data_IF_378445926519
#
_entry.id   IF_378445926519
#
_cell.length_a   1.000
_cell.length_b   1.000
_cell.length_c   1.000
_cell.angle_alpha   90.00
_cell.angle_beta   90.00
_cell.angle_gamma   90.00
#
_symmetry.space_group_name_H-M   'P 1'
#
loop_
_entity.id
_entity.type
_entity.pdbx_description
1 polymer ?
#
# COMPACT_ATOMS: atom_id res chain seq x y z
N UNK A 1 -8.83 17.09 -21.33
CA UNK A 1 -8.50 16.16 -20.10
C UNK A 1 -8.05 14.96 -20.81
N UNK A 2 -6.64 14.49 -19.87
CA UNK A 2 -6.09 13.45 -20.35
C UNK A 2 -7.06 12.04 -20.49
N UNK A 3 -7.11 11.31 -21.50
CA UNK A 3 -7.72 10.31 -21.53
C UNK A 3 -6.89 9.37 -21.80
N UNK A 4 -6.65 8.09 -20.50
CA UNK A 4 -6.20 7.05 -20.88
C UNK A 4 -6.62 5.72 -21.25
N UNK A 5 -5.49 5.19 -22.28
CA UNK A 5 -6.33 3.60 -22.28
C UNK A 5 -7.01 2.84 -21.46
N UNK A 6 -8.34 2.70 -21.37
CA UNK A 6 -9.01 1.88 -20.27
C UNK A 6 -8.08 0.37 -19.48
N UNK A 7 -6.84 -0.35 -20.21
CA UNK A 7 -6.46 -1.15 -20.18
C UNK A 7 -5.05 -0.60 -18.94
N UNK A 8 -4.76 0.44 -19.35
CA UNK A 8 -3.66 0.90 -18.18
C UNK A 8 -4.66 1.20 -16.61
N UNK A 9 -5.49 2.13 -17.08
CA UNK A 9 -6.57 2.46 -15.59
C UNK A 9 -6.99 1.10 -15.35
N UNK A 10 -7.49 0.02 -15.65
CA UNK A 10 -7.77 -1.19 -15.09
C UNK A 10 -6.77 -1.80 -14.31
N UNK A 11 -5.36 -1.84 -15.14
CA UNK A 11 -4.27 -2.51 -14.52
C UNK A 11 -3.81 -1.82 -13.32
N UNK A 12 -3.77 -0.58 -12.96
CA UNK A 12 -3.48 0.53 -12.03
C UNK A 12 -4.53 0.20 -10.61
N UNK A 13 -5.87 0.43 -11.26
CA UNK A 13 -6.99 0.21 -10.28
C UNK A 13 -6.90 -1.26 -9.79
N UNK A 14 -6.78 -2.37 -10.71
CA UNK A 14 -6.88 -3.65 -10.00
C UNK A 14 -5.61 -3.69 -8.98
N UNK A 15 -4.44 -3.32 -9.36
CA UNK A 15 -3.21 -3.49 -8.57
C UNK A 15 -3.01 -2.95 -7.37
N UNK A 16 -3.98 -1.76 -7.34
CA UNK A 16 -4.65 -0.63 -6.10
C UNK A 16 -4.91 -1.60 -4.97
N UNK A 17 -6.41 -2.15 -5.71
CA UNK A 17 -7.32 -2.80 -5.50
C UNK A 17 -6.40 -4.29 -4.42
N UNK A 18 -5.75 -5.09 -5.19
CA UNK A 18 -5.31 -5.61 -4.59
C UNK A 18 -4.58 -5.27 -3.48
N UNK A 19 -3.62 -4.62 -3.98
CA UNK A 19 -2.82 -4.28 -2.53
C UNK A 19 -3.53 -3.43 -1.07
N UNK A 20 -4.33 -2.84 -1.70
CA UNK A 20 -5.62 -2.36 -0.74
C UNK A 20 -6.29 -3.66 0.41
N UNK A 21 -6.64 -4.54 -0.60
CA UNK A 21 -7.77 -5.50 -0.01
C UNK A 21 -6.87 -6.50 0.99
N UNK A 22 -5.43 -6.95 0.79
CA UNK A 22 -4.31 -7.32 1.26
C UNK A 22 -4.19 -6.68 2.56
N UNK A 23 -3.85 -5.48 2.37
CA UNK A 23 -3.13 -4.84 3.54
C UNK A 23 -4.21 -4.79 4.94
N UNK A 24 -5.68 -4.84 4.02
CA UNK A 24 -6.90 -4.26 5.06
C UNK A 24 -7.05 -6.27 5.33
N UNK A 25 -6.99 -7.23 5.05
CA UNK A 25 -7.13 -8.31 5.29
C UNK A 25 -6.15 -8.57 6.78
N UNK A 26 -4.85 -8.49 6.30
CA UNK A 26 -3.64 -8.20 6.97
C UNK A 26 -3.88 -7.97 8.53
N UNK A 27 -4.43 -6.18 8.16
CA UNK A 27 -4.77 -5.61 9.90
C UNK A 27 -6.40 -6.28 10.56
N UNK A 28 -6.92 -6.72 9.70
CA UNK A 28 -7.77 -6.77 10.04
C UNK A 28 -7.74 -8.17 10.80
N UNK A 29 -7.22 -9.44 10.79
CA UNK A 29 -6.64 -10.46 11.10
C UNK A 29 -5.76 -10.52 12.74
N UNK A 30 -5.29 -9.40 12.99
CA UNK A 30 -4.55 -8.93 14.21
C UNK A 30 -4.99 -7.54 14.35
N UNK A 31 -5.91 -7.37 15.25
CA UNK A 31 -6.24 -5.78 15.51
C UNK A 31 -5.62 -5.14 16.57
N UNK A 32 -4.97 -6.31 17.71
CA UNK A 32 -3.98 -6.15 18.77
C UNK A 32 -2.86 -5.34 17.84
N UNK A 33 -2.49 -6.29 17.12
CA UNK A 33 -0.84 -5.77 16.37
C UNK A 33 -1.17 -4.65 15.99
N UNK A 34 -2.06 -4.42 15.15
CA UNK A 34 -2.26 -3.00 14.19
C UNK A 34 -2.39 -1.85 15.11
N UNK A 35 -3.44 -1.81 16.56
CA UNK A 35 -3.38 -1.07 17.49
C UNK A 35 -2.15 -0.43 18.25
N UNK A 36 -0.93 -1.54 18.28
CA UNK A 36 0.12 -1.55 18.75
C UNK A 36 0.93 -0.22 17.90
N UNK A 37 0.55 -0.69 16.59
CA UNK A 37 1.36 -0.22 15.75
C UNK A 37 1.08 1.35 15.63
N UNK A 38 -0.49 1.34 15.30
CA UNK A 38 -0.94 3.10 15.48
C UNK A 38 -0.59 3.93 16.41
N UNK A 39 -0.40 2.85 17.54
CA UNK A 39 0.21 3.92 18.72
C UNK A 39 2.11 4.28 18.79
N UNK A 40 2.32 3.08 18.02
CA UNK A 40 4.02 3.49 17.74
C UNK A 40 3.86 5.18 16.68
N UNK A 41 3.00 5.06 16.07
CA UNK A 41 3.06 6.28 15.04
C UNK A 41 2.58 7.88 15.64
N UNK A 42 1.98 7.27 16.93
CA UNK A 42 1.91 8.86 17.66
C UNK A 42 0.81 8.85 17.85
N UNK A 43 -0.45 8.04 17.65
CA UNK A 43 -1.76 7.88 17.78
C UNK A 43 -1.97 8.08 19.22
N UNK A 44 -2.75 8.98 20.09
CA UNK A 44 -3.11 8.50 21.66
C UNK A 44 -3.81 7.42 21.80
N UNK A 45 -3.74 6.85 22.81
CA UNK A 45 -3.99 5.27 23.30
C UNK A 45 -5.43 5.65 23.19
N UNK A 46 -5.96 6.77 24.14
CA UNK A 46 -7.84 6.67 24.00
C UNK A 46 -8.53 6.09 22.69
N UNK A 47 -7.55 6.50 21.52
CA UNK A 47 -8.11 6.51 20.26
C UNK A 47 -7.55 5.11 19.35
N UNK A 48 -6.41 4.63 19.66
CA UNK A 48 -5.85 3.63 18.99
C UNK A 48 -6.39 2.96 18.52
N UNK A 49 -6.92 2.09 19.65
CA UNK A 49 -8.49 1.05 19.33
C UNK A 49 -9.51 1.74 18.06
N UNK A 50 -9.64 2.53 18.17
CA UNK A 50 -11.04 2.47 17.13
C UNK A 50 -10.01 3.00 16.01
N UNK A 51 -8.70 3.79 15.65
CA UNK A 51 -8.39 3.82 14.50
C UNK A 51 -7.59 2.31 13.76
N UNK A 52 -7.06 1.25 14.87
CA UNK A 52 -6.92 0.12 14.45
C UNK A 52 -7.99 -0.54 13.72
N UNK A 53 -9.35 -0.17 13.75
CA UNK A 53 -10.70 -0.69 13.54
C UNK A 53 -10.51 0.00 12.19
N UNK A 54 -10.73 1.18 12.31
CA UNK A 54 -11.18 2.29 11.13
C UNK A 54 -9.93 1.73 9.96
N UNK A 55 -9.24 1.99 10.36
CA UNK A 55 -7.82 1.74 8.91
C UNK A 55 -8.28 0.74 8.15
N UNK A 56 -8.51 -0.49 8.78
CA UNK A 56 -8.28 -1.83 7.69
C UNK A 56 -10.01 -1.65 6.52
N UNK A 57 -11.06 -0.87 7.50
CA UNK A 57 -12.12 -0.35 6.62
C UNK A 57 -12.13 0.34 6.23
N UNK A 58 -11.47 1.38 5.72
CA UNK A 58 -10.56 2.38 4.87
C UNK A 58 -10.08 1.85 3.92
N UNK A 59 -9.05 1.25 4.36
CA UNK A 59 -8.29 0.49 3.39
C UNK A 59 -9.03 -0.65 2.39
N UNK A 60 -10.05 -1.20 2.87
CA UNK A 60 -11.23 -2.32 2.00
C UNK A 60 -12.18 -0.95 0.91
N UNK A 61 -12.19 -0.17 1.78
CA UNK A 61 -13.20 1.19 0.94
C UNK A 61 -12.71 1.08 -0.52
N UNK A 62 -11.42 1.52 -0.01
CA UNK A 62 -10.51 2.21 -1.73
C UNK A 62 -10.11 1.20 -1.91
N UNK A 63 -10.34 -0.53 -1.97
CA UNK A 63 -10.05 -1.38 -2.51
C UNK A 63 -11.43 -1.58 -3.43
N UNK A 64 -12.46 -1.33 -2.36
CA UNK A 64 -13.91 -1.74 -3.55
C UNK A 64 -13.85 -0.70 -4.59
N UNK A 65 -13.81 1.10 -4.21
CA UNK A 65 -14.61 1.89 -4.73
C UNK A 65 -14.21 1.95 -6.23
N UNK A 66 -12.26 0.99 -5.93
CA UNK A 66 -11.29 1.76 -7.24
C UNK A 66 -12.15 0.37 -8.09
N UNK A 67 -12.56 -0.63 -7.93
CA UNK A 67 -13.15 -1.56 -9.01
C UNK A 67 -14.69 -1.30 -9.29
N UNK A 68 -15.63 -0.17 -8.48
CA UNK A 68 -16.95 0.03 -9.06
C UNK A 68 -17.60 1.30 -9.87
N UNK A 69 -18.30 2.06 -10.28
CA UNK A 69 -18.35 2.97 -10.68
C UNK A 69 -18.01 4.23 -10.45
N UNK A 70 -17.22 4.33 -8.97
CA UNK A 70 -16.90 5.38 -8.16
C UNK A 70 -15.61 5.15 -7.94
N UNK A 71 -14.54 4.82 -9.07
CA UNK A 71 -13.26 4.59 -9.20
C UNK A 71 -12.37 4.96 -9.23
N UNK A 72 -13.01 7.13 -9.68
CA UNK A 72 -11.87 8.16 -9.43
C UNK A 72 -12.12 8.52 -7.59
N UNK A 73 -13.01 8.41 -7.13
CA UNK A 73 -13.37 8.24 -5.62
C UNK A 73 -12.40 7.78 -4.86
N UNK A 74 -12.41 6.14 -5.43
CA UNK A 74 -11.20 5.18 -4.51
C UNK A 74 -10.04 5.31 -4.88
N UNK A 75 -9.63 6.24 -5.71
CA UNK A 75 -8.55 6.75 -6.80
C UNK A 75 -7.82 7.78 -5.94
N UNK A 76 -9.03 8.63 -5.27
CA UNK A 76 -8.41 9.50 -4.27
C UNK A 76 -7.91 9.15 -3.09
N UNK A 77 -9.08 8.72 -2.65
CA UNK A 77 -8.78 7.93 -1.16
C UNK A 77 -7.73 7.16 -1.12
N UNK A 78 -7.33 6.25 -2.45
CA UNK A 78 -5.77 5.41 -2.45
C UNK A 78 -4.36 6.49 -2.00
N UNK A 79 -4.57 7.49 -3.12
CA UNK A 79 -3.57 8.12 -3.07
C UNK A 79 -3.53 8.99 -1.59
N UNK A 80 -4.54 9.06 -1.14
CA UNK A 80 -4.39 9.60 0.51
C UNK A 80 -4.17 9.49 1.35
N UNK A 81 -4.09 7.72 1.78
CA UNK A 81 -3.98 7.02 2.32
C UNK A 81 -2.52 6.29 2.39
N UNK A 82 -1.67 6.32 0.90
CA UNK A 82 -0.56 6.07 0.56
C UNK A 82 0.34 7.45 0.70
N UNK A 83 -0.18 8.26 0.76
CA UNK A 83 0.51 9.76 1.10
C UNK A 83 0.80 10.11 2.56
N UNK A 84 -0.51 9.58 3.48
CA UNK A 84 -0.87 9.89 4.59
C UNK A 84 0.87 8.73 5.05
N UNK A 85 0.80 7.52 4.99
CA UNK A 85 1.53 6.42 5.30
C UNK A 85 2.96 7.24 4.81
N UNK A 86 3.22 7.03 3.92
CA UNK A 86 4.45 7.83 3.11
C UNK A 86 4.93 9.32 3.91
N UNK A 87 4.01 9.89 4.53
CA UNK A 87 4.36 11.01 5.61
C UNK A 87 4.47 10.86 6.90
N UNK A 88 4.01 9.86 7.23
CA UNK A 88 4.01 9.37 8.60
C UNK A 88 5.73 8.68 8.61
N UNK A 89 5.86 7.77 7.69
CA UNK A 89 7.17 7.04 7.69
C UNK A 89 8.28 8.01 7.47
N UNK A 90 8.28 8.72 6.40
CA UNK A 90 9.43 9.87 6.37
C UNK A 90 9.42 11.18 7.55
N UNK A 91 8.19 11.18 8.29
CA UNK A 91 8.42 12.18 9.26
C UNK A 91 9.76 11.10 10.70
N UNK A 92 8.80 9.99 11.11
CA UNK A 92 9.93 9.04 11.76
C UNK A 92 11.02 8.61 11.72
N UNK A 93 11.74 8.71 10.17
CA UNK A 93 12.96 8.29 9.67
C UNK A 93 13.44 9.64 10.09
N UNK A 94 12.91 10.67 9.56
CA UNK A 94 13.68 11.95 9.94
C UNK A 94 14.67 12.41 11.13
N UNK A 95 13.12 12.08 12.19
CA UNK A 95 13.60 11.73 13.68
C UNK A 95 14.23 10.76 14.01
N UNK A 96 15.00 9.92 13.16
CA UNK A 96 16.22 8.79 13.61
C UNK A 96 15.24 7.34 14.21
N UNK A 97 13.63 7.45 14.72
CA UNK A 97 12.80 6.60 14.80
C UNK A 97 12.78 5.66 13.76
N UNK A 98 13.21 4.17 14.53
CA UNK A 98 13.21 3.08 13.68
C UNK A 98 11.53 2.38 14.09
N UNK A 99 10.47 2.18 12.93
CA UNK A 99 9.46 1.76 13.52
C UNK A 99 9.60 0.90 12.17
N UNK A 100 8.46 0.02 12.51
CA UNK A 100 7.78 -1.35 11.41
C UNK A 100 7.31 0.02 10.71
N UNK A 101 6.75 -0.96 9.55
CA UNK A 101 5.73 -0.21 7.98
C UNK A 101 4.09 -0.46 8.90
N UNK A 102 4.09 -1.94 9.33
CA UNK A 102 2.64 -2.58 9.86
C UNK A 102 1.62 -3.00 8.86
N UNK A 103 2.35 -2.95 6.83
CA UNK A 103 1.54 -2.71 5.94
C UNK A 103 2.05 -4.96 5.75
N UNK A 104 2.12 -5.63 6.55
CA UNK A 104 1.74 -7.02 5.65
C UNK A 104 2.23 -7.92 6.66
N UNK A 105 1.89 -7.94 8.26
CA UNK A 105 1.74 -8.83 8.71
C UNK A 105 3.24 -8.93 10.15
N UNK A 106 4.10 -8.92 8.82
CA UNK A 106 5.61 -9.58 9.11
C UNK A 106 6.72 -8.00 9.82
N UNK A 107 7.11 -7.87 10.78
CA UNK A 107 7.91 -6.43 10.60
C UNK A 107 8.75 -6.12 9.73
N UNK A 108 8.42 -5.40 9.24
CA UNK A 108 9.73 -4.58 8.30
C UNK A 108 9.62 -3.15 8.44
N UNK A 109 11.50 -2.83 9.15
CA UNK A 109 11.59 -1.13 9.84
C UNK A 109 11.54 -0.91 7.98
N UNK A 110 10.57 0.55 8.54
CA UNK A 110 11.09 1.63 7.87
C UNK A 110 11.58 2.12 7.13
N UNK A 111 12.01 2.23 6.04
CA UNK A 111 13.12 2.99 5.55
C UNK A 111 12.52 4.11 3.70
N UNK A 112 13.59 4.82 3.31
CA UNK A 112 13.56 5.53 2.69
C UNK A 112 12.97 5.26 1.09
N UNK A 113 13.04 3.60 0.70
CA UNK A 113 12.65 2.52 -0.16
C UNK A 113 10.88 2.86 -0.27
N UNK A 114 10.51 2.00 1.36
CA UNK A 114 9.19 2.23 1.57
C UNK A 114 8.09 3.43 1.04
N UNK A 115 9.23 5.17 1.54
CA UNK A 115 8.61 6.03 1.16
C UNK A 115 8.33 6.44 -0.12
N UNK A 116 9.30 6.17 -0.72
CA UNK A 116 9.35 6.25 -2.47
C UNK A 116 8.60 5.66 -3.04
N UNK A 117 8.39 4.58 -2.42
CA UNK A 117 7.23 2.87 -2.98
C UNK A 117 5.54 3.67 -2.79
N UNK A 118 5.35 4.05 -2.11
CA UNK A 118 4.28 5.20 -1.49
C UNK A 118 3.68 5.88 -2.48
N UNK A 119 4.75 6.95 -2.19
CA UNK A 119 4.86 7.94 -3.60
C UNK A 119 4.61 7.18 -5.57
N UNK A 120 4.93 6.55 -5.48
CA UNK A 120 4.88 5.99 -6.62
C UNK A 120 3.66 5.32 -6.83
N UNK A 121 3.01 4.83 -5.50
CA UNK A 121 1.73 4.25 -5.64
C UNK A 121 0.86 4.60 -5.73
N UNK A 122 0.74 5.94 -5.09
CA UNK A 122 0.42 7.42 -5.12
C UNK A 122 -0.02 8.04 -6.15
N UNK A 123 0.98 7.91 -7.39
CA UNK A 123 1.31 8.47 -8.36
C UNK A 123 0.28 7.40 -9.62
N UNK A 124 0.28 6.37 -9.04
CA UNK A 124 -0.48 5.07 -9.95
C UNK A 124 -1.89 5.30 -9.59
N UNK A 125 -2.23 5.76 -8.23
CA UNK A 125 -3.61 5.91 -8.13
C UNK A 125 -3.94 7.31 -8.78
N UNK A 126 -3.49 8.27 -9.31
CA UNK A 126 -3.61 9.24 -10.22
C UNK A 126 -3.98 8.36 -11.83
N UNK A 127 -3.07 7.44 -12.32
CA UNK A 127 -3.79 6.67 -13.37
C UNK A 127 -5.02 5.80 -12.69
N UNK A 128 -5.02 5.34 -11.73
CA UNK A 128 -6.62 4.62 -11.71
C UNK A 128 -7.23 6.06 -11.64
N UNK A 129 -7.27 6.99 -11.26
CA UNK A 129 -8.54 7.67 -11.30
C UNK A 129 -9.07 8.25 -12.69
N UNK A 130 -8.26 8.27 -13.66
CA UNK A 130 -8.12 8.97 -14.76
C UNK A 130 -9.28 8.84 -15.70
N UNK A 131 -10.03 9.80 -16.44
CA UNK A 131 -10.78 9.48 -17.47
C UNK A 131 -10.26 8.23 -18.63
N UNK A 132 -11.02 7.56 -18.90
CA UNK A 132 -11.14 6.11 -19.92
C UNK A 132 -11.23 6.57 -22.02
N UNK A 133 -10.65 6.24 -22.32
CA UNK A 133 -10.46 6.85 -23.92
C UNK A 133 -11.96 5.87 -24.30
N UNK A 134 -12.39 6.35 -25.35
CA UNK A 134 -13.59 5.17 -25.78
C UNK A 134 -13.26 4.07 -26.40
N UNK A 135 -12.40 3.03 -25.71
CA UNK A 135 -12.25 1.65 -26.13
C UNK A 135 -12.70 0.81 -25.41
N UNK A 136 -13.17 -0.21 -26.35
CA UNK A 136 -13.56 -1.21 -25.58
C UNK A 136 -12.66 -2.82 -25.34
N UNK A 137 -12.96 -2.80 -23.92
CA UNK A 137 -11.97 -3.89 -23.58
C UNK A 137 -12.26 -5.54 -24.14
N UNK A 138 -11.55 -5.94 -24.83
CA UNK A 138 -11.38 -7.24 -25.40
C UNK A 138 -11.33 -8.62 -24.28
N UNK A 139 -11.56 -10.04 -24.44
CA UNK A 139 -11.12 -10.83 -23.82
C UNK A 139 -9.65 -10.92 -23.24
N UNK A 140 -8.49 -10.37 -24.48
CA UNK A 140 -7.49 -10.16 -24.16
C UNK A 140 -6.87 -9.65 -23.49
N UNK A 141 -7.16 -8.21 -23.45
CA UNK A 141 -7.01 -7.19 -22.44
C UNK A 141 -7.11 -7.58 -20.78
N UNK A 142 -8.35 -8.55 -20.30
CA UNK A 142 -8.33 -8.79 -19.01
C UNK A 142 -7.43 -9.83 -19.12
N UNK A 143 -6.74 -10.63 -19.63
CA UNK A 143 -5.69 -11.69 -19.99
C UNK A 143 -4.66 -10.98 -19.42
N UNK A 144 -4.52 -9.58 -19.67
CA UNK A 144 -3.44 -9.06 -19.72
C UNK A 144 -3.34 -8.68 -18.58
N UNK A 145 -4.38 -7.88 -18.20
CA UNK A 145 -4.56 -7.39 -16.40
C UNK A 145 -4.20 -8.57 -15.57
N UNK A 146 -4.82 -9.65 -16.11
CA UNK A 146 -4.55 -10.81 -14.75
C UNK A 146 -3.55 -11.21 -14.56
N UNK A 147 -2.06 -11.06 -16.11
CA UNK A 147 -1.09 -11.71 -15.88
C UNK A 147 -0.55 -10.45 -15.27
N UNK A 148 -0.86 -9.00 -15.41
CA UNK A 148 0.53 -7.73 -15.26
C UNK A 148 -0.12 -8.11 -13.51
N UNK A 149 -1.12 -8.31 -12.81
CA UNK A 149 -1.13 -8.28 -11.46
C UNK A 149 -0.66 -9.50 -10.87
N UNK A 150 -0.57 -10.70 -11.21
CA UNK A 150 0.26 -12.48 -11.01
C UNK A 150 1.36 -11.97 -11.50
N UNK A 151 2.23 -11.11 -11.82
CA UNK A 151 3.51 -10.49 -12.02
C UNK A 151 4.02 -9.60 -11.13
N UNK A 152 3.18 -8.24 -10.89
CA UNK A 152 3.04 -7.46 -10.05
C UNK A 152 3.12 -7.90 -8.72
N UNK A 153 2.38 -9.01 -8.45
CA UNK A 153 2.05 -9.39 -7.30
C UNK A 153 3.23 -10.04 -6.55
N UNK A 154 3.68 -11.16 -7.56
CA UNK A 154 5.10 -11.63 -7.33
C UNK A 154 6.28 -10.74 -7.12
N UNK A 155 6.52 -10.08 -7.91
CA UNK A 155 7.59 -8.85 -8.09
C UNK A 155 7.67 -8.14 -6.57
N UNK A 156 6.27 -8.11 -6.19
CA UNK A 156 6.27 -6.93 -4.79
C UNK A 156 6.70 -8.11 -3.73
N UNK A 157 6.24 -9.31 -4.03
CA UNK A 157 6.66 -10.12 -2.47
C UNK A 157 8.39 -10.51 -2.69
N UNK A 158 8.57 -10.34 -3.66
CA UNK A 158 9.90 -10.85 -3.90
C UNK A 158 10.90 -9.65 -3.62
N UNK A 159 10.27 -8.68 -4.20
CA UNK A 159 11.05 -7.05 -3.19
C UNK A 159 11.02 -7.17 -1.81
N UNK A 160 9.27 -7.51 -1.04
CA UNK A 160 9.25 -7.28 0.16
C UNK A 160 10.13 -8.46 0.90
N UNK A 161 10.29 -9.03 0.37
CA UNK A 161 11.19 -10.53 0.84
C UNK A 161 13.25 -9.96 0.73
N UNK A 162 13.25 -9.41 -0.02
CA UNK A 162 15.18 -9.07 -0.64
C UNK A 162 14.96 -7.96 0.98
N UNK A 163 13.62 -6.66 1.09
CA UNK A 163 13.99 -5.80 1.91
C UNK A 163 14.38 -6.38 2.91
N UNK A 164 13.25 -7.32 3.69
CA UNK A 164 13.55 -8.03 4.80
C UNK A 164 15.06 -8.84 5.27
N UNK A 165 15.32 -9.17 4.16
CA UNK A 165 16.91 -10.30 4.04
C UNK A 165 17.79 -9.20 4.69
N UNK A 166 17.56 -8.31 3.83
CA UNK A 166 18.90 -6.99 3.40
C UNK A 166 18.57 -6.32 5.53
N UNK A 167 17.66 -6.20 5.91
CA UNK A 167 17.12 -5.75 7.33
C UNK A 167 17.73 -6.68 8.11
N UNK A 168 17.62 -8.12 8.03
CA UNK A 168 17.88 -9.19 9.14
C UNK A 168 19.75 -8.71 9.05
N UNK A 169 20.22 -8.85 7.57
CA UNK A 169 21.69 -9.22 7.79
C UNK A 169 22.64 -7.78 8.30
N UNK A 170 21.66 -6.37 7.88
CA UNK A 170 22.05 -4.99 8.35
C UNK A 170 22.14 -5.39 10.12
N UNK A 171 21.29 -5.81 10.89
CA UNK A 171 21.23 -5.85 12.35
C UNK A 171 22.10 -7.27 12.53
N UNK A 172 22.79 -8.30 12.33
CA UNK A 172 23.62 -9.12 12.60
C UNK A 172 24.71 -8.51 12.67
N UNK A 173 25.33 -7.63 11.13
CA UNK A 173 26.84 -7.01 10.93
C UNK A 173 26.43 -6.23 12.23
N UNK A 174 25.38 -5.32 13.17
CA UNK A 174 25.35 -4.42 14.21
C UNK A 174 25.78 -4.77 14.96
N UNK A 175 25.27 -6.18 15.57
CA UNK A 175 25.99 -6.97 16.83
C UNK A 175 27.16 -7.41 16.55
N UNK A 176 27.88 -7.68 15.80
CA UNK A 176 28.76 -8.07 15.61
C UNK A 176 30.47 -6.94 15.89
N UNK A 177 29.73 -6.19 15.91
CA UNK A 177 30.62 -4.53 15.99
C UNK A 177 30.51 -3.88 17.23
N UNK A 178 29.86 -4.64 17.91
CA UNK A 178 29.54 -4.21 20.00
C UNK A 178 29.92 -4.88 20.55
#
# INVERSE_FOLDING_TARGET
>A
MIELDPLLVWMAAAALATLFAHAALDKARDLALTEQHVAAYGVPFQISAAFARALPAVEALAALLLMTPWRAAGAVLAAALLLAYAAAMAWHRLHGRSLDCGCGGEPLPVSWALVVRNGLLAALAGVAGAAMAPRAMGLGDFFVVVAALLMATLLYAALHQVLRHRAGLQARTAFHRS
#
